data_IF_852151586522
#
_entry.id   IF_852151586522
#
_cell.length_a   1.000
_cell.length_b   1.000
_cell.length_c   1.000
_cell.angle_alpha   90.00
_cell.angle_beta   90.00
_cell.angle_gamma   90.00
#
_symmetry.space_group_name_H-M   'P 1'
#
loop_
_entity.id
_entity.type
_entity.pdbx_description
1 polymer ?
#
# COMPACT_ATOMS: atom_id res chain seq x y z
N UNK A 1 51.89 -2.63 -13.54
CA UNK A 1 51.21 -2.62 -11.99
C UNK A 1 50.37 -1.65 -12.22
N UNK A 2 50.64 -0.07 -12.80
CA UNK A 2 49.47 0.86 -12.69
C UNK A 2 47.83 0.64 -12.67
N UNK A 3 48.01 0.44 -14.46
CA UNK A 3 46.92 -0.23 -15.04
C UNK A 3 45.97 -1.23 -14.99
N UNK A 4 46.11 -2.14 -14.41
CA UNK A 4 46.01 -3.29 -13.62
C UNK A 4 44.78 -2.80 -12.33
N UNK A 5 45.38 -2.03 -11.53
CA UNK A 5 45.09 -1.45 -10.14
C UNK A 5 43.55 -0.39 -10.78
N UNK A 6 43.76 0.17 -11.76
CA UNK A 6 43.15 1.34 -12.43
C UNK A 6 41.74 0.53 -12.78
N UNK A 7 42.15 -0.82 -13.87
CA UNK A 7 41.00 -1.49 -13.91
C UNK A 7 39.92 -2.10 -12.52
N UNK A 8 40.38 -2.76 -11.42
CA UNK A 8 40.39 -3.63 -10.44
C UNK A 8 40.00 -2.36 -9.81
N UNK A 9 39.75 -1.02 -10.00
CA UNK A 9 39.12 -0.12 -9.24
C UNK A 9 37.52 0.30 -9.72
N UNK A 10 37.80 0.39 -11.12
CA UNK A 10 36.65 0.63 -11.73
C UNK A 10 35.46 -0.28 -12.19
N UNK A 11 36.04 -1.99 -11.85
CA UNK A 11 35.35 -2.53 -12.13
C UNK A 11 34.74 -3.11 -10.59
N UNK A 12 35.09 -2.55 -9.61
CA UNK A 12 34.61 -2.57 -7.79
C UNK A 12 33.68 -1.33 -7.78
N UNK A 13 33.52 -0.19 -9.02
CA UNK A 13 33.31 0.62 -8.53
C UNK A 13 31.64 0.34 -9.59
N UNK A 14 32.07 -0.33 -10.79
CA UNK A 14 30.82 -0.53 -11.31
C UNK A 14 29.87 -2.20 -11.29
N UNK A 15 30.52 -2.87 -10.36
CA UNK A 15 30.11 -4.14 -9.30
C UNK A 15 29.08 -2.89 -7.92
N UNK A 16 29.31 -2.41 -7.91
CA UNK A 16 28.80 -1.59 -6.50
C UNK A 16 27.78 -0.56 -7.14
N UNK A 17 28.08 -0.44 -7.92
CA UNK A 17 26.57 0.95 -8.92
C UNK A 17 25.35 -0.18 -9.36
N UNK A 18 25.78 -1.19 -10.01
CA UNK A 18 24.99 -2.38 -10.24
C UNK A 18 24.53 -3.10 -9.25
N UNK A 19 24.84 -3.33 -7.68
CA UNK A 19 24.26 -3.82 -6.49
C UNK A 19 23.63 -2.56 -5.91
N UNK A 20 23.44 -1.17 -5.69
CA UNK A 20 22.34 -0.03 -5.76
C UNK A 20 21.77 -0.40 -6.43
N UNK A 21 21.49 -0.23 -7.76
CA UNK A 21 20.43 -0.42 -8.87
C UNK A 21 19.83 -1.70 -8.61
N UNK A 22 19.80 -2.97 -8.14
CA UNK A 22 19.07 -3.77 -8.05
C UNK A 22 18.76 -3.79 -6.46
N UNK A 23 18.87 -3.50 -5.74
CA UNK A 23 18.89 -2.94 -4.53
C UNK A 23 17.56 -2.17 -4.43
N UNK A 24 17.85 -1.02 -5.60
CA UNK A 24 16.97 0.25 -5.90
C UNK A 24 15.40 -0.50 -6.71
N UNK A 25 15.82 -1.40 -7.31
CA UNK A 25 14.72 -1.76 -8.13
C UNK A 25 14.11 -2.76 -7.46
N UNK A 26 14.67 -4.10 -6.17
CA UNK A 26 13.71 -4.73 -5.14
C UNK A 26 13.16 -3.96 -4.53
N UNK A 27 14.10 -3.08 -4.20
CA UNK A 27 12.08 -1.85 -3.25
C UNK A 27 11.45 -0.87 -3.81
N UNK A 28 11.72 -0.82 -4.98
CA UNK A 28 10.62 -0.15 -6.16
C UNK A 28 9.56 -1.60 -6.14
N UNK A 29 10.15 -2.77 -6.52
CA UNK A 29 9.28 -4.08 -7.04
C UNK A 29 8.50 -4.54 -5.51
N UNK A 30 9.08 -4.29 -4.17
CA UNK A 30 8.47 -4.58 -2.85
C UNK A 30 7.73 -3.58 -2.42
N UNK A 31 7.65 -2.24 -3.29
CA UNK A 31 6.83 -1.20 -2.67
C UNK A 31 5.72 -1.86 -3.82
N UNK A 32 5.46 -1.94 -4.67
CA UNK A 32 4.37 -1.89 -5.71
C UNK A 32 3.26 -3.25 -5.44
N UNK A 33 4.41 -4.35 -4.93
CA UNK A 33 3.64 -5.70 -4.39
C UNK A 33 2.89 -5.10 -3.20
N UNK A 34 3.47 -4.23 -2.27
CA UNK A 34 2.62 -4.18 -0.98
C UNK A 34 1.22 -3.50 -1.19
N UNK A 35 1.68 -2.42 -2.15
CA UNK A 35 0.26 -1.21 -2.63
C UNK A 35 -0.13 -2.18 -3.25
N UNK A 36 -0.13 -3.44 -4.48
CA UNK A 36 -1.31 -4.42 -5.08
C UNK A 36 -2.26 -5.14 -4.40
N UNK A 37 -1.17 -5.55 -2.99
CA UNK A 37 -1.78 -6.59 -2.11
C UNK A 37 -2.94 -5.59 -1.13
N UNK A 38 -2.29 -4.52 -0.89
CA UNK A 38 -3.52 -3.46 -0.25
C UNK A 38 -4.75 -3.47 -0.59
N UNK A 39 -4.63 -2.91 -2.34
CA UNK A 39 -5.69 -2.53 -2.93
C UNK A 39 -6.60 -3.85 -3.03
N UNK A 40 -6.36 -5.16 -3.48
CA UNK A 40 -6.90 -6.14 -3.30
C UNK A 40 -7.43 -6.81 -2.37
N UNK A 41 -7.18 -6.03 -0.72
CA UNK A 41 -7.09 -6.24 0.46
C UNK A 41 -8.74 -5.61 0.70
N UNK A 42 -8.61 -4.47 0.34
CA UNK A 42 -9.52 -3.36 0.72
C UNK A 42 -10.79 -3.76 -0.30
N UNK A 43 -10.35 -4.22 -1.55
CA UNK A 43 -11.54 -4.72 -2.44
C UNK A 43 -12.35 -5.92 -2.00
N UNK A 44 -11.58 -6.63 -0.95
CA UNK A 44 -12.25 -7.69 -0.55
C UNK A 44 -13.36 -7.08 0.34
N UNK A 45 -13.05 -6.16 1.40
CA UNK A 45 -13.31 -5.77 2.27
C UNK A 45 -14.81 -4.67 1.66
N UNK A 46 -14.72 -3.80 1.00
CA UNK A 46 -15.32 -3.11 0.47
C UNK A 46 -16.37 -4.18 -0.52
N UNK A 47 -16.30 -5.76 -0.83
CA UNK A 47 -17.40 -6.23 -1.04
C UNK A 47 -18.05 -6.98 -0.46
N UNK A 48 -17.34 -6.88 0.85
CA UNK A 48 -18.45 -7.95 2.07
C UNK A 48 -19.10 -6.47 2.35
N UNK A 49 -18.90 -5.03 2.43
CA UNK A 49 -19.34 -4.28 3.15
C UNK A 49 -20.89 -3.62 2.36
N UNK A 50 -20.50 -4.06 1.03
CA UNK A 50 -21.05 -3.64 0.15
C UNK A 50 -22.55 -5.11 0.31
N UNK A 51 -21.98 -6.10 0.18
CA UNK A 51 -22.98 -7.28 0.46
C UNK A 51 -23.99 -7.11 1.98
N UNK A 52 -23.44 -6.56 2.56
CA UNK A 52 -24.25 -6.00 4.08
C UNK A 52 -24.92 -4.71 3.59
N UNK A 53 -24.78 -3.45 2.98
CA UNK A 53 -25.68 -2.65 2.69
C UNK A 53 -26.77 -3.35 1.77
N UNK A 54 -26.25 -3.77 1.03
CA UNK A 54 -27.64 -4.70 0.40
C UNK A 54 -28.36 -5.49 0.76
N UNK A 55 -28.21 -5.75 1.61
CA UNK A 55 -28.99 -6.64 2.82
C UNK A 55 -29.58 -5.76 4.02
N UNK A 56 -29.34 -4.44 3.50
CA UNK A 56 -29.93 -3.18 5.05
C UNK A 56 -29.00 -3.79 6.10
N UNK A 57 -27.96 -4.23 6.11
CA UNK A 57 -27.59 -4.32 7.71
C UNK A 57 -26.24 -3.27 7.49
N UNK A 58 -26.31 -2.49 8.26
CA UNK A 58 -26.16 -0.70 8.58
C UNK A 58 -24.79 -1.10 9.93
N UNK A 59 -24.90 -2.20 10.46
CA UNK A 59 -23.64 -2.75 11.77
C UNK A 59 -22.76 -3.35 11.05
N UNK A 60 -21.69 -3.26 11.20
CA UNK A 60 -20.65 -3.84 10.91
C UNK A 60 -19.94 -5.52 11.94
N UNK A 61 -20.13 -6.44 11.53
CA UNK A 61 -19.75 -7.30 12.39
C UNK A 61 -18.48 -7.44 12.84
N UNK A 62 -18.19 -7.40 14.20
CA UNK A 62 -17.23 -7.45 14.95
C UNK A 62 -15.77 -7.81 14.11
N UNK A 63 -15.75 -8.93 13.32
CA UNK A 63 -14.54 -9.43 12.29
C UNK A 63 -13.77 -8.42 11.52
N UNK A 64 -15.44 -8.13 10.63
CA UNK A 64 -14.92 -6.93 9.12
C UNK A 64 -14.53 -5.54 10.03
N UNK A 65 -14.80 -5.33 11.23
CA UNK A 65 -14.59 -3.97 12.03
C UNK A 65 -12.85 -4.19 12.20
N UNK A 66 -12.78 -5.50 12.81
CA UNK A 66 -11.24 -5.47 13.38
C UNK A 66 -10.35 -4.65 11.96
N UNK A 67 -10.84 -5.71 10.79
CA UNK A 67 -10.03 -5.90 9.68
C UNK A 67 -10.10 -4.41 9.64
N UNK A 68 -11.27 -3.71 9.20
CA UNK A 68 -11.33 -2.29 8.69
C UNK A 68 -10.23 -1.39 9.58
N UNK A 69 -10.32 -1.64 10.50
CA UNK A 69 -9.80 -0.54 11.98
C UNK A 69 -8.17 -1.04 11.43
N UNK A 70 -7.66 -2.28 11.22
CA UNK A 70 -6.42 -2.30 11.16
C UNK A 70 -5.78 -1.71 9.76
N UNK A 71 -6.77 -1.75 9.04
CA UNK A 71 -6.13 -1.24 7.55
C UNK A 71 -6.37 0.33 7.74
N UNK A 72 -7.66 0.72 8.19
CA UNK A 72 -6.99 2.65 8.66
C UNK A 72 -5.77 2.75 9.36
N UNK A 73 -5.79 2.19 10.28
CA UNK A 73 -4.21 1.90 11.65
C UNK A 73 -3.19 2.10 10.61
N UNK A 74 -3.21 1.33 9.39
CA UNK A 74 -1.61 1.06 8.68
C UNK A 74 -1.92 2.31 7.59
N UNK A 75 -3.06 2.82 7.40
CA UNK A 75 -3.05 4.07 6.05
C UNK A 75 -2.90 5.31 7.21
N UNK A 76 -2.03 5.84 7.36
CA UNK A 76 -1.55 6.97 8.06
C UNK A 76 -1.78 8.11 7.39
N UNK A 77 -1.79 8.15 5.83
CA UNK A 77 -1.48 9.14 4.82
C UNK A 77 -2.63 9.67 4.75
N UNK A 78 -4.04 9.07 5.09
CA UNK A 78 -5.58 9.73 5.14
C UNK A 78 -5.90 10.19 6.32
N UNK A 79 -6.28 11.19 5.43
CA UNK A 79 -6.25 12.66 7.22
C UNK A 79 -7.89 12.98 7.30
N UNK A 80 -8.92 12.40 6.57
CA UNK A 80 -10.27 13.31 6.59
C UNK A 80 -11.32 12.32 7.64
N UNK A 81 -11.45 11.06 6.99
CA UNK A 81 -12.27 9.99 7.56
C UNK A 81 -11.84 9.02 8.11
N UNK A 82 -10.59 8.69 8.32
CA UNK A 82 -9.97 7.38 8.59
C UNK A 82 -9.49 7.64 10.06
N UNK A 83 -9.29 8.69 10.67
CA UNK A 83 -8.82 9.40 11.91
C UNK A 83 -9.98 8.65 12.60
N UNK A 84 -11.22 8.45 12.32
CA UNK A 84 -12.01 7.71 13.12
C UNK A 84 -12.20 6.12 13.31
N UNK A 85 -12.45 5.46 14.26
CA UNK A 85 -12.88 4.08 14.11
C UNK A 85 -14.13 4.49 13.29
N UNK A 86 -14.81 3.56 12.18
CA UNK A 86 -16.22 3.70 11.74
C UNK A 86 -17.15 3.06 12.59
N UNK A 87 -18.15 3.21 12.68
CA UNK A 87 -19.31 3.09 13.73
C UNK A 87 -20.48 2.32 13.00
N UNK A 88 -20.45 2.52 11.34
CA UNK A 88 -21.44 2.07 10.78
C UNK A 88 -20.74 1.36 9.20
N UNK A 89 -21.57 0.66 8.36
CA UNK A 89 -20.83 -0.14 6.86
C UNK A 89 -20.90 1.43 6.40
N UNK A 90 -21.51 2.21 6.09
CA UNK A 90 -21.36 3.17 5.65
C UNK A 90 -20.02 3.71 5.11
N UNK A 91 -19.96 4.47 7.20
CA UNK A 91 -18.45 4.96 7.14
C UNK A 91 -17.21 4.19 6.90
N UNK A 92 -17.36 2.96 7.24
CA UNK A 92 -16.42 2.12 6.99
C UNK A 92 -15.90 1.94 5.24
N UNK A 93 -17.10 2.12 4.81
CA UNK A 93 -16.88 2.20 2.99
C UNK A 93 -16.45 3.43 2.83
N UNK A 94 -16.81 4.65 3.35
CA UNK A 94 -16.72 5.69 2.85
C UNK A 94 -14.97 5.94 3.49
N UNK A 95 -14.66 5.75 4.57
CA UNK A 95 -13.16 5.40 4.45
C UNK A 95 -12.26 4.56 3.95
N UNK A 96 -12.60 3.15 3.32
CA UNK A 96 -12.19 2.61 2.98
C UNK A 96 -11.54 3.25 1.03
N UNK A 97 -12.93 3.61 0.87
CA UNK A 97 -12.34 4.76 -0.72
C UNK A 97 -11.77 5.47 -0.38
N UNK A 98 -11.73 6.89 0.42
CA UNK A 98 -10.69 7.34 0.94
C UNK A 98 -9.33 7.00 0.41
N UNK A 99 -8.99 5.92 1.41
CA UNK A 99 -7.57 5.14 1.11
C UNK A 99 -7.08 4.43 0.01
N UNK A 100 -8.39 3.98 -0.63
CA UNK A 100 -8.25 3.77 -1.85
C UNK A 100 -7.91 4.74 -3.19
N UNK A 101 -9.04 5.27 -3.32
CA UNK A 101 -8.15 6.75 -3.68
C UNK A 101 -7.07 7.56 -3.68
N UNK A 102 -6.28 7.90 -2.41
CA UNK A 102 -5.37 7.99 -2.09
C UNK A 102 -4.06 7.11 -2.41
N UNK A 103 -4.12 5.60 -2.53
CA UNK A 103 -3.68 4.58 -3.09
C UNK A 103 -3.63 4.94 -4.40
N UNK A 104 -3.96 5.34 -4.89
CA UNK A 104 -4.70 5.54 -6.47
C UNK A 104 -3.43 6.71 -6.86
N UNK A 105 -3.64 7.81 -6.41
CA UNK A 105 -3.15 8.80 -6.80
C UNK A 105 -1.46 8.98 -6.68
N UNK A 106 -1.49 7.90 -5.83
CA UNK A 106 0.14 7.98 -5.08
C UNK A 106 0.96 7.30 -6.72
N UNK A 107 0.28 6.62 -7.86
CA UNK A 107 0.44 6.17 -8.73
C UNK A 107 1.46 7.09 -9.65
N UNK A 108 0.99 7.93 -9.86
CA UNK A 108 0.78 9.21 -11.17
C UNK A 108 2.23 10.25 -10.77
N UNK A 109 3.09 9.65 -9.59
CA UNK A 109 4.15 10.51 -9.38
C UNK A 109 5.67 9.79 -9.25
N UNK A 110 5.26 8.52 -9.69
CA UNK A 110 5.66 7.31 -10.34
C UNK A 110 6.53 6.93 -11.49
N UNK A 111 6.05 7.56 -12.44
CA UNK A 111 6.16 7.20 -13.95
C UNK A 111 6.93 8.78 -14.74
#
# INVERSE_FOLDING_TARGET
MAEEKRTVTMIKQASRAIEHMTARERRVQRAKYARRNKMHHIDKLLNELEMLNLADQRQMPPVLSVAINKVIEDSPEVIVLAQAKPASVMEAMDALYEIQDSLMFNQIEDE
#
